data_IF_984097233424
#
_entry.id   IF_984097233424
#
_cell.length_a   1.000
_cell.length_b   1.000
_cell.length_c   1.000
_cell.angle_alpha   90.00
_cell.angle_beta   90.00
_cell.angle_gamma   90.00
#
_symmetry.space_group_name_H-M   'P 1'
#
loop_
_entity.id
_entity.type
_entity.pdbx_description
1 polymer ?
#
# COMPACT_ATOMS: atom_id res chain seq x y z
N UNK A 1 -13.33 1.79 3.75
CA UNK A 1 -14.62 2.21 4.10
C UNK A 1 -15.54 2.74 2.76
N UNK A 2 -14.70 3.70 2.42
CA UNK A 2 -15.31 5.32 1.23
C UNK A 2 -15.63 4.19 -0.03
N UNK A 3 -14.28 3.37 -0.57
CA UNK A 3 -14.54 2.87 -1.92
C UNK A 3 -15.99 2.03 -1.56
N UNK A 4 -15.82 1.13 -0.82
CA UNK A 4 -17.44 0.28 -0.62
C UNK A 4 -18.73 0.82 -0.74
N UNK A 5 -18.48 1.73 -0.07
CA UNK A 5 -20.10 2.84 0.07
C UNK A 5 -20.29 3.43 -1.44
N UNK A 6 -19.07 4.16 -2.31
CA UNK A 6 -19.41 4.39 -3.70
C UNK A 6 -18.63 4.03 -4.69
N UNK A 7 -18.50 2.51 -4.96
CA UNK A 7 -17.56 2.21 -5.64
C UNK A 7 -16.19 3.01 -6.57
N UNK A 8 -15.90 4.01 -5.50
CA UNK A 8 -15.20 5.15 -5.61
C UNK A 8 -13.69 4.33 -6.18
N UNK A 9 -13.55 4.55 -7.84
CA UNK A 9 -11.81 4.37 -8.23
C UNK A 9 -10.52 4.34 -7.32
N UNK A 10 -9.88 3.26 -6.85
CA UNK A 10 -9.19 3.55 -6.22
C UNK A 10 -7.61 4.03 -6.79
N UNK A 11 -6.84 4.69 -7.24
CA UNK A 11 -5.89 5.15 -7.51
C UNK A 11 -4.66 5.47 -6.50
N UNK A 12 -3.57 4.29 -6.82
CA UNK A 12 -2.42 4.25 -6.40
C UNK A 12 -1.84 5.54 -7.16
N UNK A 13 -0.99 6.55 -6.29
CA UNK A 13 0.07 7.47 -6.93
C UNK A 13 1.41 7.51 -6.09
N UNK A 14 1.80 7.22 -6.90
CA UNK A 14 3.87 7.56 -6.42
C UNK A 14 4.41 8.50 -6.93
N UNK A 15 5.49 8.93 -6.04
CA UNK A 15 6.25 9.72 -6.81
C UNK A 15 7.96 9.46 -6.57
N UNK A 16 8.43 8.60 -7.08
CA UNK A 16 9.67 8.74 -7.01
C UNK A 16 10.66 9.61 -7.30
N UNK A 17 12.35 10.11 -6.80
CA UNK A 17 12.86 10.43 -7.43
C UNK A 17 13.77 9.92 -8.24
N UNK A 18 13.76 9.78 -9.67
CA UNK A 18 14.56 8.94 -10.41
C UNK A 18 15.94 9.69 -11.30
N UNK A 19 16.96 10.01 -10.85
CA UNK A 19 17.88 10.74 -11.22
C UNK A 19 18.21 12.13 -10.71
N UNK A 20 17.35 12.89 -11.69
CA UNK A 20 17.30 14.28 -11.60
C UNK A 20 15.96 14.97 -11.57
N UNK A 21 14.95 13.81 -11.78
CA UNK A 21 13.50 14.58 -12.05
C UNK A 21 12.12 13.35 -11.37
N UNK A 22 11.48 13.98 -10.73
CA UNK A 22 10.65 13.29 -10.21
C UNK A 22 9.72 12.51 -10.88
N UNK A 23 9.39 11.30 -11.15
CA UNK A 23 8.51 10.74 -11.42
C UNK A 23 7.13 10.08 -11.18
N UNK A 24 5.96 11.06 -11.30
CA UNK A 24 4.87 10.62 -10.80
C UNK A 24 3.65 9.38 -11.63
N UNK A 25 3.93 8.39 -11.16
CA UNK A 25 2.53 7.46 -11.57
C UNK A 25 1.42 7.22 -11.10
N UNK A 26 0.36 7.11 -11.67
CA UNK A 26 -1.03 7.03 -11.42
C UNK A 26 -1.27 5.33 -11.60
N UNK A 27 -1.46 4.92 -10.96
CA UNK A 27 -1.82 3.08 -10.74
C UNK A 27 -3.22 3.24 -10.52
N UNK A 28 -4.36 2.96 -11.70
CA UNK A 28 -5.47 2.58 -11.06
C UNK A 28 -5.66 0.81 -10.81
N UNK A 29 -6.12 0.90 -9.38
CA UNK A 29 -6.40 -0.70 -8.49
C UNK A 29 -8.05 -0.96 -8.67
N UNK A 30 -7.75 -1.73 -10.09
CA UNK A 30 -9.15 -2.70 -10.09
C UNK A 30 -9.78 -3.75 -9.17
N UNK A 31 -10.87 -3.98 -8.72
CA UNK A 31 -11.08 -4.47 -7.72
C UNK A 31 -12.83 -4.82 -8.20
N UNK A 32 -13.16 -6.37 -7.90
CA UNK A 32 -13.91 -7.02 -8.04
C UNK A 32 -15.15 -6.69 -6.59
N UNK A 33 -16.14 -6.83 -6.72
CA UNK A 33 -16.90 -6.60 -5.55
C UNK A 33 -17.57 -8.25 -4.97
N UNK A 34 -17.18 -8.69 -4.44
CA UNK A 34 -17.44 -10.18 -3.99
C UNK A 34 -19.18 -10.00 -3.69
N UNK A 35 -19.63 -9.09 -2.81
CA UNK A 35 -20.75 -8.41 -1.70
C UNK A 35 -20.10 -9.04 -0.37
N UNK A 36 -19.25 -9.41 -0.22
CA UNK A 36 -19.19 -9.46 1.46
C UNK A 36 -17.97 -8.56 1.56
N UNK A 37 -18.84 -7.56 2.35
CA UNK A 37 -17.74 -6.45 3.06
C UNK A 37 -16.45 -6.51 3.52
N UNK A 38 -16.14 -7.44 4.44
CA UNK A 38 -14.90 -8.01 5.10
C UNK A 38 -14.29 -8.58 3.90
N UNK A 39 -14.50 -9.53 3.04
CA UNK A 39 -13.30 -9.56 2.22
C UNK A 39 -12.86 -9.08 1.49
N UNK A 40 -13.87 -7.90 0.98
CA UNK A 40 -14.05 -7.00 -0.38
C UNK A 40 -13.18 -5.62 0.23
N UNK A 41 -13.20 -5.85 1.55
CA UNK A 41 -12.29 -4.84 2.19
C UNK A 41 -10.73 -5.43 2.16
N UNK A 42 -10.71 -6.94 3.11
CA UNK A 42 -9.30 -7.25 3.00
C UNK A 42 -8.48 -7.58 1.51
N UNK A 43 -9.59 -8.09 0.26
CA UNK A 43 -8.38 -7.76 -0.97
C UNK A 43 -7.95 -6.79 -1.14
N UNK A 44 -8.84 -5.46 -1.24
CA UNK A 44 -8.41 -4.22 -1.67
C UNK A 44 -7.42 -3.80 -1.06
N UNK A 45 -7.64 -4.09 -0.01
CA UNK A 45 -6.36 -3.48 1.30
C UNK A 45 -4.85 -4.36 0.62
N UNK A 46 -5.44 -5.64 0.25
CA UNK A 46 -4.23 -6.25 0.12
C UNK A 46 -3.58 -5.66 -1.34
N UNK A 47 -4.53 -5.75 -2.28
CA UNK A 47 -3.83 -4.89 -3.72
C UNK A 47 -2.97 -3.73 -3.62
N UNK A 48 -3.17 -3.01 -2.84
CA UNK A 48 -3.30 -1.54 -2.40
C UNK A 48 -2.06 -1.56 -2.05
N UNK A 49 -1.50 -2.71 -1.20
CA UNK A 49 -0.52 -3.00 -0.17
C UNK A 49 0.19 -3.55 -0.87
N UNK A 50 0.38 -4.59 -2.15
CA UNK A 50 1.09 -5.46 -2.78
C UNK A 50 1.51 -4.23 -3.98
N UNK A 51 0.65 -3.42 -4.70
CA UNK A 51 1.24 -2.70 -5.50
C UNK A 51 1.72 -1.50 -4.65
N UNK A 52 1.75 -1.05 -3.76
CA UNK A 52 3.03 -0.29 -3.05
C UNK A 52 4.14 -0.91 -2.94
N UNK A 53 4.39 -2.44 -2.25
CA UNK A 53 5.67 -2.94 -1.82
C UNK A 53 6.38 -3.09 -3.29
N UNK A 54 5.76 -3.38 -4.72
CA UNK A 54 6.45 -3.26 -6.02
C UNK A 54 6.83 -2.01 -6.29
N UNK A 55 6.46 -0.43 -5.46
CA UNK A 55 6.80 0.91 -5.77
C UNK A 55 8.03 0.78 -5.08
N UNK A 56 8.29 0.05 -3.89
CA UNK A 56 9.38 0.18 -2.71
C UNK A 56 10.07 -0.73 -3.09
N UNK A 57 10.17 -1.73 -3.62
CA UNK A 57 11.27 -2.56 -4.21
C UNK A 57 12.31 -1.90 -5.28
N UNK A 58 11.86 -1.26 -5.89
CA UNK A 58 12.10 -0.34 -6.82
C UNK A 58 12.84 0.71 -6.52
N UNK A 59 12.46 1.58 -5.06
CA UNK A 59 13.19 2.20 -4.80
C UNK A 59 13.16 2.26 -3.22
N UNK A 60 13.99 1.33 -2.90
CA UNK A 60 13.78 1.05 -1.25
C UNK A 60 14.29 1.89 -0.14
N UNK A 61 15.12 3.22 -1.13
CA UNK A 61 16.18 4.46 -0.33
C UNK A 61 15.28 5.18 -0.38
N UNK A 62 14.44 5.48 -0.82
CA UNK A 62 13.19 6.54 -0.36
C UNK A 62 11.91 6.22 0.25
N UNK A 63 11.74 4.93 0.52
CA UNK A 63 10.68 4.88 1.61
C UNK A 63 11.03 5.45 2.73
N UNK A 64 10.29 5.50 3.35
CA UNK A 64 10.10 6.46 4.75
C UNK A 64 10.48 4.78 5.82
N UNK A 65 10.87 3.94 5.98
CA UNK A 65 11.31 3.13 6.59
C UNK A 65 11.19 3.48 8.07
N UNK A 66 11.40 4.73 8.49
CA UNK A 66 11.04 5.15 10.08
C UNK A 66 9.76 4.98 10.69
N UNK A 67 8.63 5.22 9.28
CA UNK A 67 7.32 5.00 10.04
C UNK A 67 6.62 3.56 10.85
N UNK A 68 6.64 3.15 11.65
CA UNK A 68 6.56 1.98 12.25
C UNK A 68 4.82 1.50 11.57
N UNK A 69 4.77 1.59 10.29
CA UNK A 69 3.30 1.23 9.43
C UNK A 69 2.98 -0.03 10.10
N UNK A 70 3.48 -1.08 10.67
CA UNK A 70 3.05 -2.31 11.26
C UNK A 70 3.05 -2.62 12.95
N UNK A 71 1.96 -2.26 13.53
CA UNK A 71 1.92 -2.04 14.81
C UNK A 71 1.78 -3.13 15.59
N UNK A 72 1.02 -3.72 14.89
CA UNK A 72 0.89 -5.39 15.49
C UNK A 72 2.25 -6.33 14.92
N UNK A 73 2.83 -6.62 15.75
CA UNK A 73 4.16 -7.49 15.18
C UNK A 73 3.73 -8.85 16.10
N UNK A 74 3.95 -10.14 15.24
CA UNK A 74 3.85 -11.65 15.86
C UNK A 74 4.51 -11.83 16.89
N UNK A 75 4.45 -12.26 17.82
CA UNK A 75 4.71 -12.22 19.36
C UNK A 75 6.32 -12.88 19.35
N UNK A 76 6.70 -13.07 18.63
CA UNK A 76 8.08 -14.09 18.25
C UNK A 76 8.76 -12.77 18.11
N UNK A 77 8.78 -11.80 17.69
CA UNK A 77 9.84 -10.77 17.21
C UNK A 77 9.70 -9.53 18.64
N UNK A 78 10.73 -9.86 19.51
CA UNK A 78 10.71 -9.42 20.83
C UNK A 78 11.79 -8.41 20.94
N UNK A 79 12.56 -8.49 19.51
CA UNK A 79 13.83 -8.07 20.20
C UNK A 79 13.31 -6.79 19.90
N UNK A 80 13.82 -5.45 20.89
CA UNK A 80 13.47 -3.70 20.65
C UNK A 80 14.43 -3.77 19.99
N UNK A 81 14.39 -2.86 18.79
CA UNK A 81 15.45 -2.26 18.00
C UNK A 81 15.34 -1.04 19.34
N UNK A 82 16.84 -0.93 19.48
CA UNK A 82 17.31 0.14 20.71
C UNK A 82 17.22 -0.18 22.21
#
# INVERSE_FOLDING_TARGET
>A
AFHLLRKSPVVLVTCPYVGDHLEITFQHITFELSGEQEKDTLEISQKITSALENVIRKYPEQYFWMHRRWRARPTEDSERIY
#
